data_IF_187771053547
#
_entry.id   IF_187771053547
#
_cell.length_a   1.000
_cell.length_b   1.000
_cell.length_c   1.000
_cell.angle_alpha   90.00
_cell.angle_beta   90.00
_cell.angle_gamma   90.00
#
_symmetry.space_group_name_H-M   'P 1'
#
loop_
_entity.id
_entity.type
_entity.pdbx_description
1 polymer ?
#
# COMPACT_ATOMS: atom_id res chain seq x y z
N UNK A 1 10.27 -5.05 21.29
CA UNK A 1 9.37 -5.45 20.60
C UNK A 1 8.08 -6.34 20.51
N UNK A 2 7.08 -6.01 20.20
CA UNK A 2 6.28 -7.19 19.88
C UNK A 2 5.71 -7.65 18.68
N UNK A 3 5.48 -9.28 18.60
CA UNK A 3 5.38 -9.82 17.39
C UNK A 3 4.54 -8.69 16.30
N UNK A 4 3.36 -8.21 16.43
CA UNK A 4 2.42 -7.17 15.99
C UNK A 4 3.58 -5.89 15.29
N UNK A 5 4.71 -5.07 16.24
CA UNK A 5 5.37 -4.35 16.11
C UNK A 5 6.24 -4.27 14.78
N UNK A 6 6.95 -6.11 14.92
CA UNK A 6 7.89 -6.34 13.65
C UNK A 6 6.90 -7.07 12.65
N UNK A 7 5.75 -7.42 12.35
CA UNK A 7 5.10 -7.76 10.93
C UNK A 7 4.94 -6.51 10.40
N UNK A 8 4.59 -5.31 11.59
CA UNK A 8 3.80 -3.81 11.18
C UNK A 8 4.61 -3.07 10.30
N UNK A 9 6.31 -3.15 10.63
CA UNK A 9 7.72 -2.86 10.07
C UNK A 9 7.90 -3.95 8.58
N UNK A 10 7.85 -5.12 8.80
CA UNK A 10 8.00 -6.24 7.76
C UNK A 10 7.13 -5.49 6.58
N UNK A 11 5.73 -5.33 6.62
CA UNK A 11 5.06 -4.71 5.76
C UNK A 11 5.32 -3.14 5.18
N UNK A 12 5.31 -2.79 6.03
CA UNK A 12 5.56 -1.64 5.84
C UNK A 12 6.86 -1.17 4.74
N UNK A 13 8.06 -1.95 4.85
CA UNK A 13 8.98 -2.16 4.14
C UNK A 13 8.37 -2.59 3.01
N UNK A 14 8.31 -3.75 3.02
CA UNK A 14 7.32 -4.81 1.73
C UNK A 14 6.80 -3.79 1.07
N UNK A 15 5.76 -3.22 1.00
CA UNK A 15 5.01 -1.98 0.38
C UNK A 15 5.10 -0.80 0.64
N UNK A 16 6.64 0.15 1.03
CA UNK A 16 7.45 0.63 0.71
C UNK A 16 7.89 0.51 -1.08
N UNK A 17 8.83 -0.84 -1.07
CA UNK A 17 9.42 -1.20 -2.51
C UNK A 17 8.21 -1.57 -3.32
N UNK A 18 6.86 -1.88 -3.59
CA UNK A 18 5.90 -1.65 -4.52
C UNK A 18 5.74 -0.46 -4.80
N UNK A 19 5.38 0.28 -3.74
CA UNK A 19 4.96 1.76 -3.67
C UNK A 19 6.47 2.42 -4.74
N UNK A 20 7.43 2.64 -4.26
CA UNK A 20 8.81 2.70 -5.08
C UNK A 20 9.22 2.39 -6.57
N UNK A 21 8.20 1.58 -6.70
CA UNK A 21 8.31 0.92 -8.10
C UNK A 21 7.03 1.42 -8.98
N UNK A 22 6.47 1.68 -8.48
CA UNK A 22 5.39 2.90 -9.55
C UNK A 22 5.88 4.17 -10.03
N UNK A 23 7.26 4.26 -9.73
CA UNK A 23 8.10 5.65 -10.04
C UNK A 23 6.86 6.90 -10.24
N UNK A 24 6.47 7.18 -9.61
CA UNK A 24 5.98 8.79 -9.48
C UNK A 24 6.29 9.75 -9.82
N UNK A 25 7.18 9.64 -8.81
CA UNK A 25 8.53 10.47 -9.49
C UNK A 25 10.04 10.07 -9.41
N UNK A 26 10.56 9.94 -10.57
CA UNK A 26 11.63 9.44 -10.97
C UNK A 26 13.13 10.35 -9.98
N UNK A 27 13.49 9.38 -9.79
CA UNK A 27 14.65 9.58 -8.69
C UNK A 27 14.59 10.70 -7.21
N UNK A 28 13.20 10.27 -6.85
CA UNK A 28 12.70 10.65 -5.28
C UNK A 28 13.51 10.04 -4.62
N UNK A 29 13.28 10.95 -3.37
CA UNK A 29 13.48 9.81 -2.01
C UNK A 29 12.94 8.53 -1.65
N UNK A 30 13.71 7.41 -0.98
CA UNK A 30 12.96 6.23 -0.51
C UNK A 30 11.60 6.50 0.50
N UNK A 31 11.63 7.54 0.94
CA UNK A 31 10.47 7.73 1.87
C UNK A 31 9.38 8.94 1.78
N UNK A 32 9.76 9.66 0.26
CA UNK A 32 8.82 10.77 -0.55
C UNK A 32 7.40 9.96 -0.51
N UNK A 33 6.77 8.68 -0.45
CA UNK A 33 5.41 8.01 -0.70
C UNK A 33 5.40 7.23 0.79
N UNK A 34 5.68 7.71 2.11
CA UNK A 34 5.62 6.84 3.33
C UNK A 34 4.66 7.33 3.45
N UNK A 35 3.06 8.33 3.44
CA UNK A 35 2.40 8.66 3.76
C UNK A 35 1.18 7.96 3.00
N UNK A 36 1.52 7.46 1.13
CA UNK A 36 1.18 6.32 1.11
C UNK A 36 1.06 5.25 1.24
N UNK A 37 2.25 4.97 1.73
CA UNK A 37 2.31 3.64 2.60
C UNK A 37 1.29 3.23 3.61
N UNK A 38 1.64 4.24 4.73
CA UNK A 38 0.84 4.58 5.56
C UNK A 38 -0.57 4.45 5.64
N UNK A 39 -1.60 5.05 4.63
CA UNK A 39 -2.20 5.07 4.27
C UNK A 39 -3.31 4.00 4.10
N UNK A 40 -2.54 3.13 2.85
CA UNK A 40 -2.77 1.86 2.65
C UNK A 40 -2.85 0.79 3.38
N UNK A 41 -1.99 0.59 4.44
CA UNK A 41 -1.55 -0.05 5.46
C UNK A 41 -2.27 0.28 6.58
N UNK A 42 -3.20 1.23 7.00
CA UNK A 42 -4.05 1.74 7.53
C UNK A 42 -5.87 1.22 7.39
N UNK A 43 -6.06 1.05 5.98
CA UNK A 43 -6.88 0.64 5.32
C UNK A 43 -6.99 -0.92 5.16
N UNK A 44 -6.23 -1.45 5.10
CA UNK A 44 -5.77 -2.63 5.21
C UNK A 44 -6.29 -3.53 6.38
N UNK A 45 -5.73 -2.87 7.08
CA UNK A 45 -5.58 -3.33 8.87
C UNK A 45 -6.97 -3.22 9.25
N UNK A 46 -7.85 -2.53 8.90
CA UNK A 46 -8.98 -2.31 8.77
C UNK A 46 -10.09 -2.93 8.09
N UNK A 47 -9.87 -4.06 7.19
CA UNK A 47 -10.28 -4.64 6.46
C UNK A 47 -11.24 -3.71 5.33
N UNK A 48 -10.50 -2.92 4.95
CA UNK A 48 -11.29 -1.97 3.74
C UNK A 48 -11.14 -2.57 2.55
N UNK A 49 -12.68 -2.68 1.93
CA UNK A 49 -12.29 -2.59 0.02
C UNK A 49 -11.49 -2.62 -0.55
N UNK A 50 -11.24 -2.69 -1.85
CA UNK A 50 -10.65 -2.42 -2.82
C UNK A 50 -11.09 -0.82 -3.17
N UNK A 51 -12.35 -0.96 -3.84
CA UNK A 51 -13.20 0.46 -3.97
C UNK A 51 -12.75 1.35 -3.01
N UNK A 52 -13.02 1.29 -1.02
CA UNK A 52 -12.69 2.54 -0.64
C UNK A 52 -11.00 2.78 -0.38
N UNK A 53 -10.39 1.86 -0.67
CA UNK A 53 -8.79 1.99 -0.95
C UNK A 53 -8.34 2.56 -1.94
N UNK A 54 -8.54 2.25 -3.31
CA UNK A 54 -8.79 2.77 -4.19
C UNK A 54 -9.24 4.90 -4.55
N UNK A 55 -9.88 4.81 -3.48
CA UNK A 55 -11.03 6.23 -3.85
C UNK A 55 -9.63 7.22 -2.67
N UNK A 56 -9.35 6.76 -1.77
CA UNK A 56 -8.47 7.21 -0.89
C UNK A 56 -7.18 7.07 -1.37
N UNK A 57 -6.40 6.69 -2.27
CA UNK A 57 -5.44 6.42 -3.06
C UNK A 57 -5.61 7.52 -4.30
N UNK A 58 -6.72 7.56 -4.94
CA UNK A 58 -7.11 8.95 -5.88
C UNK A 58 -6.90 10.01 -5.37
N UNK A 59 -7.58 10.07 -4.12
CA UNK A 59 -7.60 11.45 -3.43
C UNK A 59 -6.69 11.97 -2.78
N UNK A 60 -5.19 11.09 -1.90
CA UNK A 60 -3.90 11.20 -1.84
C UNK A 60 -3.27 11.40 -3.08
N UNK A 61 -3.11 10.70 -4.14
CA UNK A 61 -2.63 11.04 -5.28
C UNK A 61 -2.51 13.09 -5.80
N UNK A 62 -4.31 13.14 -6.36
CA UNK A 62 -4.36 14.16 -6.70
C UNK A 62 -4.32 15.31 -6.15
N UNK A 63 -4.86 15.12 -4.96
CA UNK A 63 -5.70 16.36 -4.07
C UNK A 63 -3.63 16.75 -2.99
N UNK A 64 -3.18 15.88 -2.72
CA UNK A 64 -2.09 16.05 -1.61
C UNK A 64 -0.58 15.93 -2.53
N UNK A 65 -0.40 15.33 -3.89
CA UNK A 65 0.77 14.53 -4.53
C UNK A 65 0.04 15.54 -5.60
N UNK A 66 -0.89 16.20 -6.15
CA UNK A 66 -1.29 17.29 -7.25
C UNK A 66 -1.24 16.28 -8.56
N UNK A 67 -0.70 15.11 -8.52
CA UNK A 67 -1.12 14.36 -10.08
C UNK A 67 -2.22 14.30 -10.24
N UNK A 68 -2.23 13.95 -12.03
CA UNK A 68 -3.73 13.87 -12.55
C UNK A 68 -3.46 12.40 -12.98
N UNK A 69 -3.56 11.06 -11.98
CA UNK A 69 -3.61 9.91 -11.96
C UNK A 69 -5.37 9.76 -12.70
N UNK A 70 -5.37 8.66 -13.12
CA UNK A 70 -6.81 8.43 -14.12
C UNK A 70 -7.11 7.43 -13.27
N UNK A 71 -8.34 7.25 -13.30
CA UNK A 71 -9.30 6.01 -12.49
C UNK A 71 -8.47 4.84 -12.64
N UNK A 72 -8.59 4.35 -13.80
CA UNK A 72 -8.16 3.11 -14.37
C UNK A 72 -6.42 3.09 -14.30
N UNK A 73 -6.09 4.12 -13.64
CA UNK A 73 -4.39 4.12 -13.19
C UNK A 73 -4.34 3.37 -11.76
N UNK A 74 -5.01 4.00 -11.08
CA UNK A 74 -5.24 3.80 -9.26
C UNK A 74 -6.01 2.87 -9.08
N UNK A 75 -7.23 2.28 -10.03
CA UNK A 75 -7.69 0.91 -9.62
C UNK A 75 -6.19 -0.03 -10.04
N UNK A 76 -5.49 -0.23 -10.78
CA UNK A 76 -4.31 -1.35 -11.35
C UNK A 76 -3.56 -1.48 -10.31
N UNK A 77 -3.11 0.33 -9.32
CA UNK A 77 -2.29 0.51 -8.06
C UNK A 77 -2.99 -0.37 -6.87
N UNK A 78 -4.31 -0.09 -7.14
CA UNK A 78 -4.81 -0.53 -6.09
C UNK A 78 -5.01 -2.02 -5.96
N UNK A 79 -5.43 -2.87 -6.92
CA UNK A 79 -5.37 -4.38 -7.45
C UNK A 79 -3.83 -5.24 -6.48
N UNK A 80 -2.84 -4.64 -7.38
CA UNK A 80 -1.44 -4.93 -7.09
C UNK A 80 -1.67 -4.85 -5.51
N UNK A 81 -1.74 -3.82 -4.82
CA UNK A 81 -1.85 -3.76 -3.37
C UNK A 81 -2.53 -4.75 -2.40
N UNK A 82 -3.72 -4.94 -3.01
CA UNK A 82 -5.07 -5.93 -2.31
C UNK A 82 -4.26 -7.29 -2.36
N UNK A 83 -3.81 -7.61 -3.59
CA UNK A 83 -3.18 -8.98 -4.04
C UNK A 83 -1.85 -8.95 -3.40
N UNK A 84 -0.82 -8.04 -3.15
CA UNK A 84 0.03 -8.44 -1.92
C UNK A 84 -0.65 -8.36 -0.84
N UNK A 85 -0.80 -8.35 -0.11
CA UNK A 85 -1.71 -7.92 1.01
C UNK A 85 -2.40 -9.53 1.04
N UNK A 86 -3.13 -10.22 0.05
CA UNK A 86 -3.44 -11.56 0.82
C UNK A 86 -2.44 -12.50 0.34
N UNK A 87 -1.71 -12.32 -0.51
CA UNK A 87 -0.59 -13.20 -0.74
C UNK A 87 0.04 -13.25 0.57
N UNK A 88 0.44 -12.26 1.29
CA UNK A 88 1.24 -11.90 2.79
C UNK A 88 0.62 -12.29 3.99
N UNK A 89 -0.64 -12.94 3.71
CA UNK A 89 -1.64 -12.96 4.61
C UNK A 89 -1.91 -14.68 4.61
N UNK A 90 -2.05 -15.27 3.77
CA UNK A 90 -2.03 -16.79 2.81
C UNK A 90 -1.29 -17.94 3.67
N UNK A 91 0.27 -16.99 3.16
CA UNK A 91 1.65 -17.38 3.95
C UNK A 91 1.96 -17.58 5.18
N UNK A 92 1.05 -16.53 6.31
CA UNK A 92 0.96 -16.48 7.69
C UNK A 92 -0.07 -17.82 7.89
N UNK A 93 -0.53 -18.31 7.31
CA UNK A 93 -1.81 -19.34 7.32
C UNK A 93 -1.44 -20.79 7.58
N UNK A 94 -0.23 -21.10 6.69
CA UNK A 94 0.30 -22.30 6.71
C UNK A 94 1.46 -22.82 7.68
N UNK A 95 1.76 -21.90 8.78
CA UNK A 95 2.39 -22.35 9.49
C UNK A 95 1.55 -23.05 11.14
N UNK A 96 0.31 -23.24 10.87
CA UNK A 96 -0.37 -23.88 12.17
C UNK A 96 -0.88 -25.21 11.86
N UNK A 97 0.44 -26.12 11.91
CA UNK A 97 0.13 -27.63 12.43
C UNK A 97 1.10 -27.50 13.46
#
# INVERSE_FOLDING_TARGET
>A
MSKRSKEYKRKFTELRTIINAWELIPDSPEDEFDSINHLLLSELYKDADAVKISKKLTFELNDNYGFDVQHDEVSKLTIEVVDWWNNSNEHNSSFKD
#
